data_IF_580084603125
#
_entry.id   IF_580084603125
#
_cell.length_a   1.000
_cell.length_b   1.000
_cell.length_c   1.000
_cell.angle_alpha   90.00
_cell.angle_beta   90.00
_cell.angle_gamma   90.00
#
_symmetry.space_group_name_H-M   'P 1'
#
loop_
_entity.id
_entity.type
_entity.pdbx_description
1 polymer ?
#
# COMPACT_ATOMS: atom_id res chain seq x y z
N UNK A 1 22.06 5.19 11.13
CA UNK A 1 21.68 5.21 10.10
C UNK A 1 20.91 3.88 9.76
N UNK A 2 19.49 4.02 9.33
CA UNK A 2 18.68 3.05 9.29
C UNK A 2 18.99 1.98 7.95
N UNK A 3 19.57 0.87 8.33
CA UNK A 3 19.39 -0.22 7.03
C UNK A 3 18.53 -0.52 6.73
N UNK A 4 17.74 -0.17 5.40
CA UNK A 4 16.19 -1.25 4.78
C UNK A 4 17.22 -2.04 4.21
N UNK A 5 16.60 -3.68 5.44
CA UNK A 5 16.85 -4.70 4.64
C UNK A 5 16.00 -5.02 3.69
N UNK A 6 16.72 -5.74 2.42
CA UNK A 6 16.00 -5.69 1.03
C UNK A 6 15.11 -6.99 1.29
N UNK A 7 13.73 -6.98 1.91
CA UNK A 7 12.70 -8.14 1.57
C UNK A 7 12.49 -7.77 0.47
N UNK A 8 12.87 -9.62 -0.71
CA UNK A 8 12.66 -9.67 -1.59
C UNK A 8 11.02 -9.71 -1.36
N UNK A 9 10.47 -8.85 -2.33
CA UNK A 9 9.21 -9.36 -2.47
C UNK A 9 8.84 -10.52 -3.38
N UNK A 10 8.50 -11.29 -2.98
CA UNK A 10 7.73 -12.83 -3.57
C UNK A 10 6.48 -11.35 -4.56
N UNK A 11 6.32 -11.57 -6.00
CA UNK A 11 5.30 -11.41 -6.92
C UNK A 11 4.61 -12.66 -6.84
N UNK A 12 3.43 -12.42 -6.10
CA UNK A 12 2.29 -12.95 -6.18
C UNK A 12 1.80 -13.38 -7.54
N UNK A 13 2.04 -13.65 -8.86
CA UNK A 13 1.53 -13.86 -10.02
C UNK A 13 0.22 -14.47 -9.55
N UNK A 14 -0.83 -14.03 -9.22
CA UNK A 14 -1.73 -14.36 -9.01
C UNK A 14 -2.56 -14.32 -10.97
N UNK A 15 -2.93 -15.57 -10.86
CA UNK A 15 -3.35 -16.56 -12.49
C UNK A 15 -4.69 -16.30 -12.50
N UNK A 16 -4.72 -15.44 -13.85
CA UNK A 16 -6.18 -15.20 -13.86
C UNK A 16 -6.77 -16.19 -14.33
N UNK A 17 -8.13 -16.36 -13.58
CA UNK A 17 -9.05 -17.21 -13.66
C UNK A 17 -10.76 -16.63 -14.20
N UNK A 18 -11.27 -17.07 -14.85
CA UNK A 18 -12.45 -16.79 -15.37
C UNK A 18 -13.70 -17.21 -14.58
N UNK A 19 -14.34 -15.82 -13.69
CA UNK A 19 -16.00 -15.50 -13.13
C UNK A 19 -16.25 -16.71 -11.98
N UNK A 20 -16.55 -15.43 -10.85
CA UNK A 20 -16.84 -15.62 -9.66
C UNK A 20 -16.14 -14.20 -8.97
N UNK A 21 -17.73 -13.65 -8.64
CA UNK A 21 -17.47 -12.43 -7.63
C UNK A 21 -17.51 -12.96 -6.15
N UNK A 22 -16.69 -11.81 -4.86
CA UNK A 22 -15.58 -11.34 -4.98
C UNK A 22 -15.14 -11.59 -3.50
N UNK A 23 -13.49 -12.11 -3.29
CA UNK A 23 -13.12 -11.68 -1.40
C UNK A 23 -13.52 -10.28 -1.78
N UNK A 24 -14.01 -9.82 -0.78
CA UNK A 24 -14.11 -8.20 -0.23
C UNK A 24 -13.74 -9.04 1.15
N UNK A 25 -12.73 -8.33 1.23
CA UNK A 25 -11.95 -8.77 2.90
C UNK A 25 -11.37 -7.61 3.36
N UNK A 26 -11.76 -7.13 4.66
CA UNK A 26 -11.35 -6.16 5.37
C UNK A 26 -11.19 -6.66 6.51
N UNK A 27 -9.90 -6.86 7.15
CA UNK A 27 -8.82 -7.20 8.22
C UNK A 27 -8.06 -5.95 8.66
N UNK A 28 -8.86 -5.80 9.81
CA UNK A 28 -7.55 -4.82 10.94
C UNK A 28 -6.86 -5.84 12.30
N UNK A 29 -5.66 -5.82 11.95
CA UNK A 29 -4.94 -6.58 13.66
C UNK A 29 -4.56 -5.25 14.46
N UNK A 30 -4.62 -5.32 15.34
CA UNK A 30 -4.01 -4.40 16.15
C UNK A 30 -3.22 -5.27 17.14
N UNK A 31 -1.87 -5.15 17.71
CA UNK A 31 -0.57 -5.52 18.14
C UNK A 31 -0.35 -4.82 19.38
N UNK A 32 -0.12 -4.98 20.50
CA UNK A 32 0.56 -4.07 21.50
C UNK A 32 1.66 -5.29 22.14
N UNK A 33 2.51 -4.11 22.37
CA UNK A 33 3.67 -5.01 23.17
C UNK A 33 3.74 -4.38 24.44
N UNK A 34 4.00 -4.37 25.37
CA UNK A 34 3.55 -3.76 26.98
C UNK A 34 4.65 -3.29 27.48
N UNK A 35 5.74 -4.33 27.29
CA UNK A 35 7.50 -4.15 27.86
C UNK A 35 7.84 -3.16 26.90
N UNK A 36 7.59 -3.13 25.57
CA UNK A 36 8.21 -2.15 24.59
C UNK A 36 7.68 -0.67 24.56
N UNK A 37 6.21 -0.76 25.40
CA UNK A 37 5.38 0.29 25.00
C UNK A 37 4.85 0.50 23.73
N UNK A 38 4.77 -0.27 22.16
CA UNK A 38 4.71 -0.05 21.03
C UNK A 38 3.62 -0.60 20.46
N UNK A 39 2.98 -0.13 19.68
CA UNK A 39 1.59 -0.37 18.88
C UNK A 39 1.66 -0.51 17.72
N UNK A 40 1.06 -1.56 17.08
CA UNK A 40 0.89 -2.08 15.91
C UNK A 40 -0.15 -2.37 15.54
N UNK A 41 -0.94 -1.19 14.22
CA UNK A 41 -1.81 -1.84 13.66
C UNK A 41 -1.82 -2.01 12.28
N UNK A 42 -2.43 -3.22 12.04
CA UNK A 42 -2.40 -3.55 10.27
C UNK A 42 -3.58 -3.54 10.05
N UNK A 43 -3.72 -3.23 8.40
CA UNK A 43 -5.09 -3.06 7.98
C UNK A 43 -4.81 -3.44 6.37
N UNK A 44 -5.70 -3.94 6.41
CA UNK A 44 -5.63 -4.91 4.66
C UNK A 44 -6.93 -5.14 4.08
N UNK A 45 -7.15 -4.49 3.25
CA UNK A 45 -7.98 -4.41 2.27
C UNK A 45 -7.85 -5.26 1.25
N UNK A 46 -8.66 -6.08 0.35
CA UNK A 46 -8.82 -6.56 -0.50
C UNK A 46 -10.28 -6.31 -1.21
N UNK A 47 -10.06 -5.61 -2.26
CA UNK A 47 -11.33 -5.50 -2.46
C UNK A 47 -11.96 -6.53 -3.75
N UNK A 48 -11.03 -7.03 -3.93
CA UNK A 48 -11.09 -8.39 -5.15
C UNK A 48 -11.20 -8.30 -6.64
N UNK A 49 -11.63 -9.17 -7.40
CA UNK A 49 -11.66 -8.85 -8.93
C UNK A 49 -13.10 -8.58 -8.99
N UNK A 50 -13.54 -7.22 -9.60
CA UNK A 50 -14.79 -6.54 -10.22
C UNK A 50 -15.09 -6.99 -11.56
N UNK A 51 -16.17 -7.19 -12.18
CA UNK A 51 -16.58 -6.82 -13.18
C UNK A 51 -17.36 -5.78 -13.84
N UNK A 52 -17.58 -4.66 -14.14
CA UNK A 52 -17.94 -3.82 -14.45
C UNK A 52 -19.05 -4.46 -15.96
N UNK A 53 -19.95 -4.88 -15.92
CA UNK A 53 -20.94 -5.48 -16.92
C UNK A 53 -21.46 -4.44 -18.22
N UNK A 54 -21.46 -3.21 -17.74
CA UNK A 54 -21.39 -1.90 -18.92
C UNK A 54 -19.93 -1.98 -19.70
N UNK A 55 -19.00 -1.43 -19.20
CA UNK A 55 -18.04 -1.30 -20.18
C UNK A 55 -17.04 -2.96 -19.94
N UNK A 56 -17.36 -3.37 -19.76
CA UNK A 56 -16.49 -4.98 -19.42
C UNK A 56 -15.38 -4.44 -18.61
N UNK A 57 -14.97 -3.60 -17.96
CA UNK A 57 -13.55 -3.12 -17.58
C UNK A 57 -13.58 -4.15 -16.37
N UNK A 58 -12.72 -5.05 -16.00
CA UNK A 58 -12.29 -5.35 -14.69
C UNK A 58 -11.38 -4.48 -13.94
N UNK A 59 -11.52 -4.76 -12.60
CA UNK A 59 -10.74 -4.27 -11.49
C UNK A 59 -10.17 -4.92 -10.27
N UNK A 60 -8.99 -4.50 -10.06
CA UNK A 60 -8.77 -5.55 -9.10
C UNK A 60 -8.12 -4.78 -7.59
N UNK A 61 -8.37 -4.01 -6.83
CA UNK A 61 -7.52 -3.65 -5.38
C UNK A 61 -7.45 -4.60 -4.41
N UNK A 62 -5.93 -4.25 -3.70
CA UNK A 62 -5.72 -4.59 -2.37
C UNK A 62 -4.75 -3.47 -1.97
N UNK A 63 -4.73 -3.41 -0.48
CA UNK A 63 -3.70 -1.97 0.25
C UNK A 63 -3.95 -3.12 1.47
N UNK A 64 -2.34 -2.31 2.05
CA UNK A 64 -1.75 -2.81 3.13
C UNK A 64 -1.00 -1.79 3.94
N UNK A 65 -1.85 -1.38 5.02
CA UNK A 65 -1.30 -0.29 5.80
C UNK A 65 -0.82 -0.77 7.34
N UNK A 66 0.57 0.02 7.46
CA UNK A 66 0.73 -0.27 8.73
C UNK A 66 0.93 0.99 9.78
N UNK A 67 0.38 0.74 10.70
CA UNK A 67 0.57 1.86 11.66
C UNK A 67 1.07 1.66 12.84
N UNK A 68 2.61 2.31 13.10
CA UNK A 68 3.11 1.84 14.37
C UNK A 68 3.45 3.72 15.05
N UNK A 69 3.44 3.06 16.65
CA UNK A 69 3.68 3.91 17.39
C UNK A 69 4.07 3.79 18.90
N UNK A 70 4.57 4.67 19.62
CA UNK A 70 5.50 3.99 20.71
C UNK A 70 4.70 5.25 21.77
N UNK A 71 4.53 4.61 22.66
CA UNK A 71 3.84 5.49 23.96
C UNK A 71 4.77 6.21 24.74
N UNK A 72 4.30 7.63 25.07
CA UNK A 72 4.87 8.37 25.10
C UNK A 72 5.64 9.16 24.26
N UNK A 73 6.04 8.92 23.20
CA UNK A 73 6.87 9.30 22.47
C UNK A 73 5.92 9.95 20.93
N UNK A 74 4.99 10.62 20.76
CA UNK A 74 4.54 11.05 19.35
C UNK A 74 4.94 11.46 18.20
N UNK A 75 6.56 11.46 18.27
CA UNK A 75 7.47 11.74 17.09
C UNK A 75 7.58 10.25 16.45
N UNK A 76 7.92 8.96 17.32
CA UNK A 76 7.82 7.84 16.97
C UNK A 76 6.61 7.39 15.51
N UNK A 77 5.67 7.69 15.39
CA UNK A 77 4.22 7.55 14.50
C UNK A 77 4.93 7.63 13.24
N UNK A 78 4.81 6.22 12.59
CA UNK A 78 5.01 5.91 11.45
C UNK A 78 3.71 5.34 10.47
N UNK A 79 3.38 5.83 9.20
CA UNK A 79 2.61 5.11 8.81
C UNK A 79 3.28 3.84 7.45
N UNK A 80 3.26 2.85 6.87
CA UNK A 80 4.17 2.53 5.24
C UNK A 80 2.61 1.99 4.66
N UNK A 81 2.34 1.97 3.58
CA UNK A 81 1.45 2.17 2.83
C UNK A 81 2.15 0.75 1.59
N UNK A 82 1.26 -0.37 1.36
CA UNK A 82 1.40 -0.72 -0.30
C UNK A 82 0.27 -1.46 -0.41
N UNK A 83 -0.07 -0.41 -1.88
CA UNK A 83 -1.37 -0.64 -2.52
C UNK A 83 -0.82 -0.78 -3.94
N UNK A 84 -1.81 -1.97 -4.51
CA UNK A 84 -1.94 -2.32 -5.86
C UNK A 84 -3.16 -2.78 -6.32
N UNK A 85 -3.34 -1.86 -7.59
CA UNK A 85 -4.60 -1.61 -8.74
C UNK A 85 -4.63 -2.39 -9.77
N UNK A 86 -5.44 -3.06 -9.98
CA UNK A 86 -5.32 -3.75 -11.75
C UNK A 86 -6.35 -3.10 -12.58
N UNK A 87 -5.88 -3.30 -13.85
CA UNK A 87 -7.04 -2.98 -14.89
C UNK A 87 -7.45 -3.59 -15.84
N UNK A 88 -8.12 -4.39 -16.36
CA UNK A 88 -8.39 -5.39 -18.02
C UNK A 88 -9.29 -4.95 -18.49
N UNK A 89 -9.58 -5.14 -19.60
CA UNK A 89 -10.56 -5.29 -20.82
C UNK A 89 -9.86 -6.07 -22.12
N UNK A 90 -10.83 -7.07 -22.61
CA UNK A 90 -10.08 -8.05 -23.34
C UNK A 90 -8.97 -8.20 -23.39
N UNK A 91 -8.01 -8.09 -24.18
CA UNK A 91 -6.89 -8.30 -24.48
C UNK A 91 -5.72 -7.25 -23.42
N UNK A 92 -6.07 -6.29 -22.77
CA UNK A 92 -5.76 -4.86 -22.19
C UNK A 92 -5.50 -5.23 -20.76
N UNK A 93 -4.68 -5.17 -20.53
CA UNK A 93 -4.48 -5.62 -18.93
C UNK A 93 -3.29 -4.12 -18.46
N UNK A 94 -3.51 -3.23 -17.18
CA UNK A 94 -2.46 -2.36 -17.01
C UNK A 94 -2.90 -3.03 -15.04
N UNK A 95 -1.84 -3.02 -14.00
CA UNK A 95 -1.53 -2.87 -13.05
C UNK A 95 -0.28 -1.51 -12.21
N UNK A 96 -0.98 -1.11 -11.55
CA UNK A 96 -0.01 0.41 -10.76
C UNK A 96 -0.18 -0.57 -9.52
N UNK A 97 1.33 0.06 -9.40
CA UNK A 97 2.16 -0.54 -7.54
C UNK A 97 2.42 0.76 -7.32
N UNK A 98 1.81 0.85 -5.84
CA UNK A 98 2.28 2.30 -5.31
C UNK A 98 3.04 1.47 -3.64
N UNK A 99 4.01 2.47 -3.04
CA UNK A 99 4.78 1.69 -1.78
C UNK A 99 4.79 3.59 -1.10
N UNK A 100 4.34 3.81 0.16
CA UNK A 100 4.73 5.01 0.42
C UNK A 100 5.01 4.75 2.40
N UNK A 101 5.92 5.40 2.49
CA UNK A 101 5.70 5.92 4.30
C UNK A 101 5.86 6.67 4.89
N UNK A 102 5.42 7.56 5.51
CA UNK A 102 5.02 8.79 6.18
C UNK A 102 5.59 8.62 7.71
N UNK A 103 6.72 9.66 8.22
CA UNK A 103 6.68 9.87 10.02
C UNK A 103 7.17 11.52 9.73
N UNK A 104 7.07 11.58 11.16
CA UNK A 104 6.98 12.82 11.48
C UNK A 104 8.63 13.34 12.48
N UNK A 105 8.64 14.41 12.35
CA UNK A 105 9.93 15.13 13.45
C UNK A 105 9.09 16.19 14.28
N UNK A 106 9.82 17.06 15.18
CA UNK A 106 9.15 17.95 16.04
C UNK A 106 8.08 18.95 15.01
N UNK A 107 9.23 19.19 13.90
CA UNK A 107 8.67 20.51 12.81
C UNK A 107 7.78 19.99 11.51
N UNK A 108 8.31 18.85 11.12
CA UNK A 108 7.77 17.85 9.62
C UNK A 108 7.02 17.45 9.56
N UNK A 109 6.35 16.76 9.31
CA UNK A 109 5.95 15.83 8.04
C UNK A 109 7.08 15.22 6.90
N UNK A 110 7.46 14.09 7.20
CA UNK A 110 8.26 13.70 5.74
C UNK A 110 7.84 12.09 5.12
N UNK A 111 6.96 12.25 4.05
CA UNK A 111 6.75 11.58 3.27
C UNK A 111 7.40 11.01 2.00
N UNK A 112 8.05 9.52 1.78
CA UNK A 112 8.51 9.37 0.51
C UNK A 112 7.41 8.15 -0.47
N UNK A 113 7.59 8.33 -1.19
CA UNK A 113 6.76 7.41 -2.33
C UNK A 113 7.26 6.73 -3.66
N UNK A 114 7.02 5.75 -3.69
CA UNK A 114 8.11 5.31 -5.06
C UNK A 114 6.30 4.83 -5.85
N UNK A 115 5.85 5.22 -7.26
CA UNK A 115 4.60 4.45 -7.89
C UNK A 115 5.58 3.57 -9.39
N UNK A 116 4.71 2.56 -9.38
CA UNK A 116 5.08 2.03 -10.80
C UNK A 116 3.99 1.56 -11.25
N UNK A 117 3.71 1.73 -12.70
CA UNK A 117 2.80 1.09 -13.69
C UNK A 117 3.54 0.35 -14.85
N UNK A 118 2.33 -0.31 -15.01
CA UNK A 118 2.71 -1.79 -15.71
C UNK A 118 1.62 -1.83 -16.93
N UNK A 119 1.69 -2.60 -17.74
CA UNK A 119 1.02 -2.54 -18.94
C UNK A 119 1.82 -3.96 -19.49
N UNK A 120 0.63 -4.84 -19.76
CA UNK A 120 0.86 -6.43 -20.41
C UNK A 120 2.06 -6.97 -19.86
N UNK A 121 2.17 -6.87 -18.62
CA UNK A 121 3.23 -7.35 -17.25
C UNK A 121 4.18 -6.54 -17.79
N UNK A 122 4.73 -5.85 -18.23
CA UNK A 122 5.79 -4.86 -18.69
C UNK A 122 5.92 -3.70 -17.84
N UNK A 123 7.00 -2.90 -17.30
CA UNK A 123 6.99 -1.58 -16.45
C UNK A 123 7.32 -0.60 -17.46
N UNK A 124 6.03 -0.09 -17.38
CA UNK A 124 6.32 1.45 -18.45
C UNK A 124 6.22 2.45 -17.87
N UNK A 125 6.50 2.51 -16.83
CA UNK A 125 6.55 3.94 -16.08
C UNK A 125 7.17 3.45 -14.83
N UNK A 126 7.88 4.54 -13.72
CA UNK A 126 8.25 4.07 -12.01
C UNK A 126 8.76 5.76 -11.77
N UNK A 127 8.11 5.82 -10.50
CA UNK A 127 8.92 7.22 -10.13
C UNK A 127 8.95 7.47 -8.86
N UNK A 128 10.02 8.30 -8.69
CA UNK A 128 10.25 7.90 -6.67
C UNK A 128 10.34 9.71 -6.40
N UNK A 129 9.63 9.99 -5.56
CA UNK A 129 10.06 11.07 -4.89
C UNK A 129 9.65 11.38 -3.23
N UNK A 130 10.25 12.27 -2.58
CA UNK A 130 10.11 12.35 -0.95
C UNK A 130 9.54 13.72 -1.54
N UNK A 131 8.69 14.21 0.03
CA UNK A 131 8.90 15.63 0.34
C UNK A 131 8.57 15.72 1.67
N UNK A 132 8.31 16.78 2.35
CA UNK A 132 7.96 17.30 3.42
C UNK A 132 7.41 18.58 3.88
N UNK A 133 6.36 18.25 4.80
CA UNK A 133 5.40 19.59 4.94
C UNK A 133 5.41 19.66 6.40
N UNK A 134 5.46 21.17 6.67
CA UNK A 134 5.51 21.63 8.28
C UNK A 134 4.43 21.33 8.68
N UNK A 135 4.39 21.03 10.13
CA UNK A 135 3.56 20.30 11.26
C UNK A 135 2.25 21.50 11.61
N UNK A 136 2.56 23.18 11.28
CA UNK A 136 1.74 23.76 11.86
C UNK A 136 1.18 25.12 10.63
N UNK A 137 1.06 24.21 9.37
CA UNK A 137 0.60 24.40 7.87
C UNK A 137 -0.73 24.17 7.99
N UNK A 138 -1.53 23.75 8.72
CA UNK A 138 -2.68 23.48 8.53
C UNK A 138 -3.94 24.68 9.68
#
# INVERSE_FOLDING_TARGET
>A
MPRWRHLKRQSVRRRWRKAGCVRHCTRARLQHDAAAGTYLLVDCTDEGRVLQTRSALLTDEVCTERFEITEGDPLSARRTTEWQMEFARGEWQTRIETQSSLTSDATHFHASNTLQAFEGGQSVFRKQWNFSVARDCM
#
